data_IF_109890704339
#
_entry.id   IF_109890704339
#
_cell.length_a   1.000
_cell.length_b   1.000
_cell.length_c   1.000
_cell.angle_alpha   90.00
_cell.angle_beta   90.00
_cell.angle_gamma   90.00
#
_symmetry.space_group_name_H-M   'P 1'
#
loop_
_entity.id
_entity.type
_entity.pdbx_description
1 polymer ?
#
# COMPACT_ATOMS: atom_id res chain seq x y z
N UNK A 1 1.06 -28.53 42.76
CA UNK A 1 1.03 -28.48 41.04
C UNK A 1 -0.71 -28.60 40.75
N UNK A 2 -0.46 -27.40 39.41
CA UNK A 2 -1.67 -26.83 39.07
C UNK A 2 -2.60 -25.45 39.90
N UNK A 3 -2.42 -24.28 39.80
CA UNK A 3 -3.38 -23.34 39.76
C UNK A 3 -4.35 -23.63 38.56
N UNK A 4 -5.55 -23.49 38.73
CA UNK A 4 -6.84 -23.39 37.30
C UNK A 4 -7.25 -22.14 37.50
N UNK A 5 -6.69 -21.19 36.82
CA UNK A 5 -6.97 -19.81 36.32
C UNK A 5 -8.21 -19.96 35.62
N UNK A 6 -9.19 -19.16 36.01
CA UNK A 6 -10.41 -19.41 35.07
C UNK A 6 -10.41 -18.22 33.72
N UNK A 7 -10.92 -18.52 32.97
CA UNK A 7 -11.15 -17.94 31.60
C UNK A 7 -12.42 -16.83 31.69
N UNK A 8 -11.49 -15.51 31.54
CA UNK A 8 -12.46 -14.32 31.55
C UNK A 8 -12.91 -14.25 29.50
N UNK A 9 -13.98 -14.33 29.61
CA UNK A 9 -15.09 -14.10 28.48
C UNK A 9 -14.28 -12.37 27.92
N UNK A 10 -13.97 -12.80 26.61
CA UNK A 10 -13.57 -11.07 26.22
C UNK A 10 -14.85 -10.68 25.66
N UNK A 11 -15.25 -10.09 25.65
CA UNK A 11 -16.59 -9.15 25.69
C UNK A 11 -16.35 -7.51 25.73
N UNK A 12 -15.40 -7.11 24.93
CA UNK A 12 -15.25 -5.81 24.75
C UNK A 12 -14.73 -5.34 23.28
N UNK A 13 -15.65 -4.91 22.20
CA UNK A 13 -15.40 -4.18 21.60
C UNK A 13 -16.15 -2.95 20.50
N UNK A 14 -17.88 -3.78 20.84
CA UNK A 14 -18.80 -3.08 20.30
C UNK A 14 -19.06 -1.73 21.84
N UNK A 15 -18.77 -1.89 22.58
CA UNK A 15 -18.78 -1.10 23.85
C UNK A 15 -18.47 0.60 23.98
N UNK A 16 -17.25 0.02 22.70
CA UNK A 16 -15.94 1.60 22.99
C UNK A 16 -16.33 2.62 22.18
N UNK A 17 -17.24 2.58 21.38
CA UNK A 17 -18.51 3.88 20.35
C UNK A 17 -19.22 4.76 20.77
N UNK A 18 -20.34 3.72 21.65
CA UNK A 18 -21.38 4.38 22.62
C UNK A 18 -20.64 5.02 23.34
N UNK A 19 -20.05 4.49 24.11
CA UNK A 19 -19.12 5.48 25.57
C UNK A 19 -18.66 6.76 25.29
N UNK A 20 -17.92 7.02 23.97
CA UNK A 20 -17.41 7.97 23.41
C UNK A 20 -18.68 9.38 23.33
N UNK A 21 -19.73 8.59 22.52
CA UNK A 21 -21.09 9.20 22.09
C UNK A 21 -21.93 9.61 23.19
N UNK A 22 -21.61 8.79 25.01
CA UNK A 22 -22.22 9.10 25.56
C UNK A 22 -21.89 10.74 26.42
N UNK A 23 -20.37 10.75 26.39
CA UNK A 23 -19.60 11.62 27.34
C UNK A 23 -19.86 12.83 26.55
N UNK A 24 -19.99 12.86 25.38
CA UNK A 24 -20.47 13.97 24.14
C UNK A 24 -22.00 14.62 24.60
N UNK A 25 -23.06 13.91 25.33
CA UNK A 25 -24.05 14.48 25.74
C UNK A 25 -24.44 14.90 27.01
N UNK A 26 -23.08 15.54 27.63
CA UNK A 26 -23.49 16.58 28.73
C UNK A 26 -23.56 18.18 28.00
N UNK A 27 -24.64 17.88 27.23
CA UNK A 27 -24.91 19.74 26.84
C UNK A 27 -24.74 20.46 27.93
N UNK A 28 -23.50 21.57 27.48
CA UNK A 28 -23.52 22.40 28.41
C UNK A 28 -25.28 23.50 28.71
N UNK A 29 -24.67 23.60 29.96
CA UNK A 29 -26.19 24.52 30.37
C UNK A 29 -26.48 25.68 29.39
N UNK A 30 -27.70 26.01 28.85
CA UNK A 30 -28.03 27.41 27.39
C UNK A 30 -27.28 28.27 28.10
N UNK A 31 -26.17 28.30 27.78
CA UNK A 31 -25.55 29.88 27.39
C UNK A 31 -25.75 29.90 26.15
N UNK A 32 -26.52 31.12 25.65
CA UNK A 32 -27.14 31.43 24.87
C UNK A 32 -25.25 31.81 23.77
N UNK A 33 -25.70 31.26 22.52
CA UNK A 33 -24.30 31.96 21.63
C UNK A 33 -24.02 33.10 22.02
N UNK A 34 -22.77 33.98 22.44
CA UNK A 34 -22.72 35.04 22.53
C UNK A 34 -21.94 35.79 21.08
N UNK A 35 -21.98 37.32 21.28
CA UNK A 35 -20.72 37.75 19.89
C UNK A 35 -19.73 37.10 19.69
N UNK A 36 -18.81 37.02 21.12
CA UNK A 36 -17.62 36.44 21.31
C UNK A 36 -17.63 34.72 20.60
N UNK A 37 -18.41 33.77 20.97
CA UNK A 37 -18.76 32.49 20.76
C UNK A 37 -18.85 32.43 18.75
N UNK A 38 -19.42 33.64 18.86
CA UNK A 38 -19.53 33.78 16.93
C UNK A 38 -17.99 34.27 17.06
N UNK A 39 -17.39 35.22 16.97
CA UNK A 39 -15.52 35.54 16.69
C UNK A 39 -14.98 34.25 16.61
N UNK A 40 -15.09 33.52 17.68
CA UNK A 40 -13.64 32.56 17.88
C UNK A 40 -14.55 30.88 16.76
N UNK A 41 -15.43 31.36 16.71
CA UNK A 41 -15.98 30.46 15.49
C UNK A 41 -15.39 30.74 14.24
N UNK A 42 -15.78 31.74 13.96
CA UNK A 42 -15.04 32.72 12.71
C UNK A 42 -13.76 32.84 12.39
N UNK A 43 -13.03 32.60 13.67
CA UNK A 43 -11.19 32.21 13.81
C UNK A 43 -11.16 31.47 13.41
N UNK A 44 -11.54 30.49 14.33
CA UNK A 44 -11.17 28.92 13.85
C UNK A 44 -11.49 28.72 12.29
N UNK A 45 -12.36 28.87 11.59
CA UNK A 45 -12.79 28.39 10.52
C UNK A 45 -11.79 29.53 9.65
N UNK A 46 -11.32 30.74 9.66
CA UNK A 46 -10.50 31.13 8.95
C UNK A 46 -8.97 30.44 9.52
N UNK A 47 -8.40 30.05 10.57
CA UNK A 47 -7.12 29.37 10.45
C UNK A 47 -7.15 27.39 10.00
N UNK A 48 -8.83 27.01 9.80
CA UNK A 48 -8.86 25.76 9.26
C UNK A 48 -8.61 26.01 7.83
N UNK A 49 -9.30 27.49 7.38
CA UNK A 49 -8.89 27.71 5.90
C UNK A 49 -7.66 27.84 5.44
N UNK A 50 -6.60 28.67 5.68
CA UNK A 50 -5.15 28.89 5.66
C UNK A 50 -4.63 27.33 5.88
N UNK A 51 -4.77 26.47 6.55
CA UNK A 51 -4.19 24.98 6.91
C UNK A 51 -4.14 24.53 5.86
N UNK A 52 -5.69 24.50 5.50
CA UNK A 52 -5.93 23.81 4.38
C UNK A 52 -5.42 23.88 2.86
N UNK A 53 -5.14 24.83 2.97
CA UNK A 53 -4.52 25.67 1.57
C UNK A 53 -3.11 25.70 1.60
N UNK A 54 -2.71 25.08 2.57
CA UNK A 54 -1.05 25.06 2.89
C UNK A 54 -0.86 23.63 2.60
N UNK A 55 -1.34 22.68 3.11
CA UNK A 55 -1.87 21.20 2.60
C UNK A 55 -2.40 20.53 1.43
N UNK A 56 -3.09 21.60 0.54
CA UNK A 56 -3.46 21.25 -0.39
C UNK A 56 -2.61 21.12 -1.82
N UNK A 57 -2.07 22.56 -1.63
CA UNK A 57 -0.69 22.68 -2.34
C UNK A 57 0.57 21.29 -2.06
N UNK A 58 0.37 20.99 -0.92
CA UNK A 58 1.96 19.90 -0.92
C UNK A 58 1.54 19.11 -1.48
N UNK A 59 -0.04 18.33 -1.68
CA UNK A 59 -0.34 17.27 -1.92
C UNK A 59 -0.31 17.50 -3.88
N UNK A 60 -0.95 18.95 -4.52
CA UNK A 60 -1.10 19.13 -5.58
C UNK A 60 0.19 19.20 -6.22
N UNK A 61 1.85 19.93 -5.60
CA UNK A 61 2.50 19.88 -5.75
C UNK A 61 3.56 18.49 -5.96
N UNK A 62 3.48 17.39 -5.17
CA UNK A 62 3.61 16.07 -5.25
C UNK A 62 3.23 15.04 -6.40
N UNK A 63 2.00 15.86 -6.31
CA UNK A 63 0.95 15.00 -8.24
C UNK A 63 1.89 15.35 -9.19
N UNK A 64 2.06 16.78 -9.18
CA UNK A 64 2.52 17.59 -10.55
C UNK A 64 4.34 17.07 -10.66
N UNK A 65 5.20 16.42 -9.44
CA UNK A 65 6.44 16.47 -9.85
C UNK A 65 6.55 15.22 -9.87
N UNK A 66 5.31 14.08 -9.43
CA UNK A 66 5.35 13.05 -9.71
C UNK A 66 5.20 12.16 -11.00
N UNK A 67 5.17 13.26 -12.14
CA UNK A 67 4.17 13.25 -13.30
C UNK A 67 5.42 12.76 -14.34
N UNK A 68 6.97 13.18 -14.19
CA UNK A 68 8.12 13.30 -14.72
C UNK A 68 8.75 11.63 -14.21
N UNK A 69 8.80 11.76 -13.16
CA UNK A 69 9.27 10.24 -12.55
C UNK A 69 8.65 9.25 -13.04
N UNK A 70 7.08 9.36 -13.22
CA UNK A 70 6.78 8.38 -13.77
C UNK A 70 6.66 8.00 -15.76
N UNK A 71 6.27 9.16 -15.77
CA UNK A 71 7.43 9.19 -17.33
C UNK A 71 9.04 8.24 -17.84
N UNK A 72 9.67 8.81 -16.58
CA UNK A 72 11.38 8.04 -16.42
C UNK A 72 10.88 5.99 -16.09
N UNK A 73 10.03 6.43 -15.21
CA UNK A 73 9.70 4.75 -15.01
C UNK A 73 9.00 3.78 -16.09
N UNK A 74 8.28 4.92 -16.73
CA UNK A 74 7.31 4.15 -18.26
C UNK A 74 8.95 3.96 -19.17
N UNK A 75 9.42 4.75 -19.63
CA UNK A 75 11.00 4.73 -20.29
C UNK A 75 11.88 3.68 -20.03
N UNK A 76 11.84 3.63 -18.87
CA UNK A 76 12.70 2.44 -18.20
C UNK A 76 12.36 1.24 -18.70
N UNK A 77 11.07 1.17 -17.85
CA UNK A 77 10.04 0.15 -18.63
C UNK A 77 9.80 -0.58 -19.93
N UNK A 78 10.48 0.49 -20.46
CA UNK A 78 9.65 0.08 -22.21
C UNK A 78 11.56 -0.28 -23.08
N UNK A 79 12.77 -0.15 -22.49
CA UNK A 79 13.65 -0.43 -22.36
C UNK A 79 13.97 -2.38 -21.93
N UNK A 80 13.22 -2.47 -20.83
CA UNK A 80 12.91 -3.78 -20.05
C UNK A 80 11.82 -4.01 -19.74
N UNK A 81 11.31 -4.60 -21.14
CA UNK A 81 9.47 -4.63 -20.86
C UNK A 81 8.81 -5.88 -19.93
N UNK A 82 10.18 -7.20 -19.37
CA UNK A 82 9.82 -8.31 -18.90
C UNK A 82 10.42 -8.55 -17.36
N UNK A 83 11.22 -7.84 -16.87
CA UNK A 83 11.98 -8.59 -15.36
C UNK A 83 11.14 -8.55 -14.25
N UNK A 84 9.65 -7.99 -14.19
CA UNK A 84 8.22 -8.60 -13.68
C UNK A 84 7.83 -8.98 -14.12
N UNK A 85 7.41 -9.56 -15.35
CA UNK A 85 6.12 -9.81 -15.57
C UNK A 85 5.57 -11.18 -15.56
N UNK A 86 4.90 -11.62 -14.40
CA UNK A 86 4.39 -13.00 -14.66
C UNK A 86 3.78 -13.59 -15.58
N UNK A 87 4.15 -14.63 -15.47
CA UNK A 87 3.89 -15.59 -17.13
C UNK A 87 2.52 -16.57 -16.63
N UNK A 88 1.87 -17.10 -17.46
CA UNK A 88 1.25 -18.32 -17.14
C UNK A 88 1.85 -19.78 -16.98
N UNK A 89 2.99 -19.81 -17.10
CA UNK A 89 3.91 -21.03 -17.25
C UNK A 89 4.31 -21.24 -15.30
N UNK A 90 4.22 -22.07 -14.99
CA UNK A 90 3.87 -22.75 -13.15
C UNK A 90 5.67 -23.29 -13.14
N UNK A 91 5.98 -22.77 -12.16
CA UNK A 91 7.17 -23.74 -11.60
C UNK A 91 6.75 -25.00 -11.61
N UNK A 92 7.75 -25.85 -11.58
CA UNK A 92 7.41 -27.46 -11.75
C UNK A 92 7.93 -27.70 -10.18
N UNK A 93 8.62 -26.80 -9.59
CA UNK A 93 9.11 -27.03 -8.08
C UNK A 93 7.84 -26.80 -6.71
N UNK A 94 7.68 -25.83 -6.96
CA UNK A 94 6.69 -24.76 -6.39
C UNK A 94 5.24 -24.07 -6.92
N UNK A 95 4.62 -24.17 -8.03
CA UNK A 95 3.97 -24.45 -8.51
C UNK A 95 3.13 -22.88 -8.82
N UNK A 96 4.13 -21.93 -8.07
CA UNK A 96 4.29 -20.26 -8.42
C UNK A 96 4.95 -19.80 -10.11
N UNK A 97 4.20 -18.90 -10.24
CA UNK A 97 3.84 -18.69 -11.99
C UNK A 97 5.51 -18.56 -11.89
N UNK A 98 6.37 -18.29 -13.65
CA UNK A 98 7.78 -17.79 -13.49
C UNK A 98 7.42 -15.88 -14.22
N UNK A 99 8.88 -15.56 -13.51
CA UNK A 99 8.98 -14.76 -14.52
C UNK A 99 9.59 -14.33 -15.87
N UNK A 100 9.72 -14.06 -17.06
CA UNK A 100 10.78 -13.57 -17.82
C UNK A 100 11.85 -12.72 -16.93
N UNK A 101 12.94 -13.21 -17.96
CA UNK A 101 14.02 -12.44 -17.15
C UNK A 101 14.77 -12.31 -18.67
N UNK A 102 15.72 -10.86 -18.78
CA UNK A 102 16.28 -11.00 -19.93
C UNK A 102 18.08 -10.59 -19.09
N UNK A 103 18.90 -11.64 -19.94
CA UNK A 103 20.06 -11.57 -19.45
C UNK A 103 21.11 -10.60 -20.16
N UNK A 104 21.77 -9.83 -18.67
CA UNK A 104 22.63 -8.60 -19.40
C UNK A 104 23.74 -9.03 -19.83
N UNK A 105 24.54 -8.82 -21.49
CA UNK A 105 25.33 -9.08 -22.05
C UNK A 105 25.74 -9.85 -23.12
N UNK A 106 24.33 -10.39 -23.39
CA UNK A 106 24.24 -11.32 -24.61
C UNK A 106 23.18 -10.92 -25.73
N UNK A 107 23.21 -10.15 -27.00
CA UNK A 107 21.76 -9.62 -27.10
C UNK A 107 21.17 -10.59 -27.13
N UNK A 108 19.60 -10.89 -26.52
CA UNK A 108 18.49 -11.81 -26.89
C UNK A 108 18.45 -13.14 -26.17
N UNK A 109 19.63 -12.92 -25.04
CA UNK A 109 19.55 -14.29 -24.13
C UNK A 109 18.32 -13.98 -23.39
N UNK A 110 17.43 -15.02 -22.97
CA UNK A 110 16.42 -14.94 -22.01
C UNK A 110 15.96 -16.23 -21.32
N UNK A 111 15.81 -16.43 -20.06
CA UNK A 111 15.56 -17.07 -19.35
C UNK A 111 13.94 -16.94 -18.50
N UNK A 112 13.52 -18.15 -18.08
CA UNK A 112 12.59 -17.96 -16.60
C UNK A 112 12.93 -18.51 -15.62
N UNK A 113 12.33 -17.31 -14.34
CA UNK A 113 13.34 -17.90 -13.08
C UNK A 113 12.04 -17.86 -11.95
N UNK A 114 11.90 -18.67 -10.94
CA UNK A 114 10.24 -18.72 -10.15
C UNK A 114 10.26 -17.61 -9.63
N UNK A 115 8.76 -16.87 -9.37
CA UNK A 115 8.66 -15.55 -8.98
C UNK A 115 8.56 -15.79 -7.63
N UNK A 116 8.59 -17.07 -7.12
CA UNK A 116 9.02 -17.50 -5.39
C UNK A 116 10.63 -17.93 -4.95
N UNK A 117 11.13 -17.20 -5.63
CA UNK A 117 13.00 -17.09 -5.24
C UNK A 117 13.52 -16.54 -3.74
N UNK A 118 12.61 -15.50 -3.42
CA UNK A 118 12.63 -14.88 -2.43
C UNK A 118 12.10 -15.62 -1.40
N UNK A 119 10.95 -17.11 -1.52
CA UNK A 119 10.54 -18.01 -0.83
C UNK A 119 11.37 -19.08 -0.23
N UNK A 120 12.69 -19.30 -1.59
CA UNK A 120 13.62 -20.33 -1.24
C UNK A 120 13.61 -20.88 -2.82
N UNK A 121 12.47 -20.85 -3.58
CA UNK A 121 12.70 -21.79 -4.66
C UNK A 121 13.44 -20.68 -6.18
N UNK A 122 14.47 -21.33 -6.13
CA UNK A 122 15.76 -21.02 -6.82
C UNK A 122 15.29 -21.70 -8.47
N UNK A 123 14.16 -21.95 -8.52
CA UNK A 123 14.21 -22.54 -9.98
C UNK A 123 14.25 -22.21 -10.93
N UNK A 124 15.62 -22.36 -11.86
CA UNK A 124 15.65 -21.41 -13.14
C UNK A 124 15.31 -22.74 -14.80
N UNK A 125 15.04 -21.72 -15.66
CA UNK A 125 14.44 -22.85 -17.18
C UNK A 125 15.06 -21.84 -18.09
N UNK A 126 15.40 -22.42 -19.27
CA UNK A 126 16.03 -21.87 -20.75
C UNK A 126 14.44 -21.63 -21.34
N UNK A 127 14.77 -20.41 -21.79
CA UNK A 127 13.73 -20.13 -23.12
C UNK A 127 13.94 -20.97 -24.36
N UNK A 128 12.77 -21.60 -24.30
CA UNK A 128 12.96 -22.26 -26.04
C UNK A 128 11.71 -21.72 -26.60
N UNK A 129 11.90 -21.39 -27.71
CA UNK A 129 10.73 -20.44 -28.72
C UNK A 129 9.56 -19.60 -27.63
N UNK A 130 10.39 -19.03 -26.80
CA UNK A 130 9.39 -18.47 -25.50
C UNK A 130 8.39 -19.11 -24.52
N UNK A 131 9.26 -20.44 -24.55
CA UNK A 131 8.76 -21.36 -23.58
C UNK A 131 9.36 -21.91 -22.51
N UNK A 132 9.59 -22.07 -21.00
CA UNK A 132 10.44 -22.53 -20.37
C UNK A 132 10.46 -23.81 -20.22
N UNK A 133 11.94 -24.29 -20.53
CA UNK A 133 12.36 -25.35 -20.47
C UNK A 133 13.20 -25.62 -19.56
N UNK A 134 13.09 -27.24 -18.82
CA UNK A 134 13.97 -27.29 -17.44
C UNK A 134 15.73 -27.40 -17.85
N UNK A 135 16.56 -26.82 -17.17
CA UNK A 135 17.92 -26.59 -17.51
C UNK A 135 18.71 -28.08 -17.39
N UNK A 136 18.64 -29.08 -17.66
CA UNK A 136 18.82 -30.50 -17.64
C UNK A 136 20.43 -30.73 -17.02
#
# INVERSE_FOLDING_TARGET
>A
MLSKSKPRRMATARASIAAFGGQLTRAPAKRGLTAEDADHAREFEAYLETTMRRQINYLAWVSLTSGRLQQEIAAMASIFPDSSRLTDFACEACGKPLVHHLRHGEEGDNFFGCSGCLDGCMSLYDNLDGRPVRMA
#
